data_IF_015736017473
#
_entry.id   IF_015736017473
#
_cell.length_a   1.000
_cell.length_b   1.000
_cell.length_c   1.000
_cell.angle_alpha   90.00
_cell.angle_beta   90.00
_cell.angle_gamma   90.00
#
_symmetry.space_group_name_H-M   'P 1'
#
loop_
_entity.id
_entity.type
_entity.pdbx_description
1 polymer ?
#
# COMPACT_ATOMS: atom_id res chain seq x y z
N UNK A 1 44.20 -97.71 -24.14
CA UNK A 1 43.02 -98.95 -25.43
C UNK A 1 42.07 -98.59 -24.88
N UNK A 2 40.78 -97.42 -25.48
CA UNK A 2 39.59 -97.34 -25.92
C UNK A 2 39.34 -98.50 -26.78
N UNK A 3 37.86 -98.93 -26.69
CA UNK A 3 37.36 -100.33 -27.09
C UNK A 3 36.88 -100.09 -28.91
N UNK A 4 37.36 -100.86 -29.93
CA UNK A 4 36.76 -101.16 -30.65
C UNK A 4 35.51 -101.23 -30.57
N UNK A 5 34.75 -100.71 -31.91
CA UNK A 5 33.21 -101.15 -31.96
C UNK A 5 32.38 -100.17 -31.51
N UNK A 6 32.19 -99.06 -31.29
CA UNK A 6 31.35 -97.87 -31.43
C UNK A 6 31.57 -96.82 -32.26
N UNK A 7 30.46 -96.13 -33.31
CA UNK A 7 30.40 -95.15 -33.88
C UNK A 7 31.12 -93.79 -32.65
N UNK A 8 31.77 -92.61 -33.51
CA UNK A 8 32.48 -91.91 -32.43
C UNK A 8 31.19 -90.74 -32.35
N UNK A 9 31.35 -90.11 -31.14
CA UNK A 9 30.50 -89.04 -30.43
C UNK A 9 30.07 -88.03 -31.88
N UNK A 10 30.83 -87.52 -32.72
CA UNK A 10 30.78 -86.95 -33.99
C UNK A 10 30.19 -87.35 -35.10
N UNK A 11 30.19 -88.76 -35.10
CA UNK A 11 29.69 -89.73 -36.06
C UNK A 11 28.04 -90.23 -35.72
N UNK A 12 27.97 -90.12 -34.42
CA UNK A 12 26.43 -90.22 -33.80
C UNK A 12 25.65 -88.68 -33.78
N UNK A 13 26.74 -87.74 -33.54
CA UNK A 13 25.44 -86.58 -33.71
C UNK A 13 25.72 -85.94 -35.17
N UNK A 14 26.42 -86.60 -36.30
CA UNK A 14 26.29 -86.34 -37.84
C UNK A 14 27.45 -85.22 -37.91
N UNK A 15 28.61 -84.59 -37.33
CA UNK A 15 29.29 -83.70 -37.54
C UNK A 15 30.65 -84.40 -37.91
N UNK A 16 30.77 -83.96 -39.31
CA UNK A 16 32.38 -84.49 -40.05
C UNK A 16 33.26 -84.04 -39.68
N UNK A 17 33.63 -82.64 -39.06
CA UNK A 17 34.46 -81.90 -38.42
C UNK A 17 33.86 -80.83 -37.45
N UNK A 18 34.95 -80.50 -36.84
CA UNK A 18 34.54 -79.34 -35.58
C UNK A 18 34.71 -78.11 -36.48
N UNK A 19 33.63 -77.22 -36.17
CA UNK A 19 34.24 -75.81 -37.01
C UNK A 19 34.58 -75.11 -35.63
N UNK A 20 35.34 -74.16 -36.57
CA UNK A 20 36.34 -73.06 -35.87
C UNK A 20 35.07 -72.36 -35.24
N UNK A 21 35.56 -71.48 -34.02
CA UNK A 21 34.21 -70.61 -33.48
C UNK A 21 35.28 -69.31 -33.45
N UNK A 22 34.39 -68.11 -34.14
CA UNK A 22 35.24 -67.30 -34.85
C UNK A 22 35.67 -66.02 -33.43
N UNK A 23 34.86 -66.39 -32.47
CA UNK A 23 35.23 -65.59 -31.34
C UNK A 23 36.01 -66.03 -30.31
N UNK A 24 36.99 -67.10 -30.46
CA UNK A 24 37.94 -67.99 -28.99
C UNK A 24 38.87 -66.77 -28.81
N UNK A 25 38.78 -65.94 -28.11
CA UNK A 25 40.01 -65.22 -27.13
C UNK A 25 39.40 -64.24 -27.51
N UNK A 26 38.13 -63.48 -28.37
CA UNK A 26 37.66 -61.96 -28.64
C UNK A 26 37.38 -61.35 -27.44
N UNK A 27 37.52 -60.38 -27.18
CA UNK A 27 37.17 -59.75 -25.57
C UNK A 27 36.09 -58.97 -25.61
N UNK A 28 34.91 -59.32 -25.51
CA UNK A 28 33.69 -58.81 -25.69
C UNK A 28 33.59 -57.54 -25.05
N UNK A 29 33.17 -56.40 -26.33
CA UNK A 29 33.17 -55.10 -26.24
C UNK A 29 31.28 -54.89 -26.25
N UNK A 30 31.22 -54.09 -24.81
CA UNK A 30 29.84 -54.16 -24.17
C UNK A 30 29.50 -52.50 -25.35
N UNK A 31 28.47 -52.31 -25.94
CA UNK A 31 28.34 -51.41 -26.65
C UNK A 31 27.57 -50.16 -25.82
N UNK A 32 27.42 -50.47 -24.58
CA UNK A 32 26.40 -49.67 -23.25
C UNK A 32 28.05 -48.94 -22.77
N UNK A 33 29.26 -49.13 -22.76
CA UNK A 33 29.70 -48.55 -22.30
C UNK A 33 30.77 -47.39 -23.40
N UNK A 34 30.27 -47.18 -24.43
CA UNK A 34 30.83 -46.41 -24.70
C UNK A 34 30.82 -44.86 -24.85
N UNK A 35 31.59 -44.00 -24.28
CA UNK A 35 31.05 -43.17 -24.80
C UNK A 35 30.20 -42.05 -25.56
N UNK A 36 29.37 -41.23 -25.56
CA UNK A 36 28.91 -40.79 -26.26
C UNK A 36 29.77 -38.89 -27.03
N UNK A 37 30.72 -39.10 -28.14
CA UNK A 37 31.67 -38.14 -28.59
C UNK A 37 32.73 -37.58 -27.21
N UNK A 38 33.35 -38.99 -27.35
CA UNK A 38 34.59 -38.36 -26.39
C UNK A 38 35.45 -37.05 -26.39
N UNK A 39 34.94 -36.42 -27.38
CA UNK A 39 36.28 -35.38 -27.84
C UNK A 39 35.20 -34.29 -26.91
N UNK A 40 34.00 -34.39 -26.37
CA UNK A 40 33.43 -33.11 -26.06
C UNK A 40 33.40 -33.54 -24.30
N UNK A 41 33.65 -34.54 -23.85
CA UNK A 41 33.98 -35.02 -22.41
C UNK A 41 34.95 -35.13 -21.92
N UNK A 42 36.18 -34.98 -23.12
CA UNK A 42 37.56 -35.35 -22.53
C UNK A 42 38.10 -33.61 -22.22
N UNK A 43 37.42 -32.06 -22.61
CA UNK A 43 38.10 -31.36 -22.19
C UNK A 43 37.13 -30.11 -21.36
N UNK A 44 37.51 -29.13 -21.01
CA UNK A 44 37.01 -28.32 -19.76
C UNK A 44 35.77 -27.42 -21.12
N UNK A 45 34.71 -27.60 -20.09
CA UNK A 45 33.16 -27.24 -20.28
C UNK A 45 33.26 -26.00 -20.19
N UNK A 46 32.62 -25.11 -21.24
CA UNK A 46 31.99 -23.57 -20.43
C UNK A 46 31.51 -23.59 -19.30
N UNK A 47 31.80 -22.57 -18.45
CA UNK A 47 31.47 -22.32 -17.30
C UNK A 47 30.68 -21.02 -17.15
N UNK A 48 29.33 -21.62 -17.56
CA UNK A 48 28.09 -20.44 -17.10
C UNK A 48 28.71 -19.45 -15.55
N UNK A 49 28.88 -18.42 -15.28
CA UNK A 49 28.95 -17.71 -13.80
C UNK A 49 28.38 -17.90 -13.26
N UNK A 50 28.44 -17.94 -11.97
CA UNK A 50 27.09 -18.36 -10.84
C UNK A 50 26.21 -17.14 -10.74
N UNK A 51 25.33 -17.41 -10.30
CA UNK A 51 24.24 -15.85 -9.41
C UNK A 51 24.90 -15.78 -8.49
N UNK A 52 25.15 -14.70 -8.52
CA UNK A 52 26.04 -13.53 -7.60
C UNK A 52 24.95 -13.20 -6.61
N UNK A 53 24.32 -13.74 -5.50
CA UNK A 53 23.11 -13.96 -4.60
C UNK A 53 23.73 -12.22 -3.95
N UNK A 54 23.14 -11.13 -3.69
CA UNK A 54 23.06 -10.00 -3.22
C UNK A 54 24.37 -9.79 -2.21
N UNK A 55 24.92 -9.99 -3.13
CA UNK A 55 26.69 -9.02 -2.53
C UNK A 55 26.48 -7.36 -2.54
N UNK A 56 26.68 -6.91 -1.48
CA UNK A 56 27.10 -5.40 -1.56
C UNK A 56 28.30 -4.77 -1.97
N UNK A 57 28.72 -5.98 -2.38
CA UNK A 57 30.22 -5.43 -3.25
C UNK A 57 30.04 -5.66 -4.91
N UNK A 58 31.46 -4.65 -5.36
CA UNK A 58 31.11 -4.34 -6.95
C UNK A 58 30.63 -5.63 -7.82
N UNK A 59 31.31 -6.73 -7.45
CA UNK A 59 30.91 -8.01 -8.33
C UNK A 59 29.52 -8.51 -8.43
N UNK A 60 28.58 -7.44 -7.72
CA UNK A 60 26.94 -8.06 -7.75
C UNK A 60 26.36 -7.18 -8.52
N UNK A 61 27.41 -6.48 -9.35
CA UNK A 61 26.62 -5.17 -10.04
C UNK A 61 27.24 -5.58 -11.58
N UNK A 62 26.21 -5.40 -12.39
CA UNK A 62 27.07 -5.34 -13.75
C UNK A 62 28.26 -4.91 -14.30
N UNK A 63 28.71 -3.40 -13.62
CA UNK A 63 29.85 -2.71 -13.82
C UNK A 63 31.12 -3.64 -13.58
N UNK A 64 32.10 -3.30 -14.22
CA UNK A 64 33.37 -3.84 -13.22
C UNK A 64 33.98 -2.72 -11.85
N UNK A 65 33.89 -1.85 -12.66
CA UNK A 65 34.18 -0.85 -11.55
C UNK A 65 32.81 0.35 -11.00
N UNK A 66 32.66 1.05 -9.77
CA UNK A 66 32.14 2.21 -9.45
C UNK A 66 32.26 2.66 -9.85
N UNK A 67 31.28 3.66 -10.60
CA UNK A 67 31.23 4.79 -11.46
C UNK A 67 31.16 5.98 -10.31
N UNK A 68 31.92 6.90 -9.53
CA UNK A 68 31.33 7.74 -8.57
C UNK A 68 31.70 8.75 -9.23
N UNK A 69 30.69 9.98 -9.18
CA UNK A 69 30.31 11.20 -10.12
C UNK A 69 31.09 11.46 -9.70
N UNK A 70 31.69 11.96 -8.18
CA UNK A 70 32.38 13.40 -7.41
C UNK A 70 34.05 13.23 -8.27
N UNK A 71 34.56 11.53 -8.63
CA UNK A 71 35.81 11.42 -8.75
C UNK A 71 36.96 12.88 -9.59
N UNK A 72 37.43 13.66 -8.57
CA UNK A 72 38.18 14.63 -9.43
C UNK A 72 37.60 16.31 -9.47
N UNK A 73 36.29 15.88 -8.64
CA UNK A 73 36.16 17.57 -8.39
C UNK A 73 36.53 17.41 -6.70
N UNK A 74 36.88 18.68 -6.59
CA UNK A 74 37.61 19.32 -5.81
C UNK A 74 36.28 20.02 -4.72
N UNK A 75 36.16 19.58 -3.68
CA UNK A 75 35.03 20.11 -2.50
C UNK A 75 35.50 21.71 -2.35
N UNK A 76 34.65 22.34 -2.56
CA UNK A 76 34.78 23.65 -2.61
C UNK A 76 33.68 24.23 -1.40
N UNK A 77 34.33 24.87 -0.28
CA UNK A 77 33.74 25.34 0.87
C UNK A 77 33.02 26.77 0.27
N UNK A 78 32.13 26.80 0.17
CA UNK A 78 31.41 28.12 -0.03
C UNK A 78 31.37 29.22 1.02
N UNK A 79 31.42 28.70 2.26
CA UNK A 79 31.89 30.08 2.99
C UNK A 79 33.47 30.05 2.95
N UNK A 80 34.19 29.85 2.65
CA UNK A 80 35.47 30.70 2.14
C UNK A 80 35.72 31.34 1.59
N UNK A 81 34.62 30.93 0.10
CA UNK A 81 34.53 31.42 -1.50
C UNK A 81 33.95 32.97 -0.68
N UNK A 82 33.27 32.82 -0.13
CA UNK A 82 31.93 33.99 0.08
C UNK A 82 33.19 35.20 1.42
N UNK A 83 33.67 34.57 2.11
CA UNK A 83 35.11 35.19 2.42
C UNK A 83 36.05 35.86 2.30
N UNK A 84 36.38 34.97 0.78
CA UNK A 84 37.45 35.80 0.42
C UNK A 84 36.77 36.17 -0.76
N UNK A 85 35.64 36.75 -1.16
CA UNK A 85 34.57 37.39 -2.09
C UNK A 85 34.50 38.91 -1.19
N UNK A 86 34.22 38.73 0.03
CA UNK A 86 34.07 40.21 1.04
C UNK A 86 35.34 40.65 1.18
N UNK A 87 36.63 39.74 1.53
CA UNK A 87 37.72 40.51 1.58
C UNK A 87 38.30 40.87 0.26
N UNK A 88 38.12 41.06 -0.36
CA UNK A 88 38.53 41.35 -1.85
C UNK A 88 37.85 42.41 -2.20
N UNK A 89 36.40 42.95 -1.88
CA UNK A 89 35.40 43.49 -2.12
C UNK A 89 35.81 44.81 -0.70
N UNK A 90 36.06 44.36 0.29
CA UNK A 90 36.60 45.33 1.19
C UNK A 90 37.67 45.87 0.85
N UNK A 91 39.22 45.23 0.59
CA UNK A 91 40.53 46.11 -0.19
C UNK A 91 39.75 46.81 -1.39
N UNK A 92 38.66 47.11 -1.99
CA UNK A 92 38.52 47.69 -2.78
C UNK A 92 38.04 48.85 -2.73
N UNK A 93 37.56 49.40 -1.07
CA UNK A 93 37.40 50.68 -0.39
C UNK A 93 38.15 51.33 0.06
N UNK A 94 38.51 52.84 -0.82
CA UNK A 94 39.60 53.54 -0.49
C UNK A 94 39.46 54.16 -0.09
N UNK A 95 37.96 54.01 1.22
CA UNK A 95 37.67 55.38 1.91
C UNK A 95 36.83 54.65 3.09
N UNK A 96 36.36 55.76 3.78
CA UNK A 96 35.53 55.71 5.14
C UNK A 96 33.89 55.37 4.12
N UNK A 97 33.44 54.72 4.87
CA UNK A 97 32.27 54.60 4.11
C UNK A 97 31.09 55.58 3.88
N UNK A 98 30.69 55.87 2.61
CA UNK A 98 29.68 57.01 2.67
C UNK A 98 29.14 56.91 3.93
N UNK A 99 28.64 57.94 4.71
CA UNK A 99 27.80 58.25 5.86
C UNK A 99 27.09 58.97 4.78
N UNK A 100 25.35 58.97 4.18
CA UNK A 100 24.59 59.99 4.23
C UNK A 100 24.52 61.51 5.24
N UNK A 101 24.44 62.66 4.29
CA UNK A 101 24.55 63.39 5.59
C UNK A 101 23.52 63.82 6.07
N UNK A 102 22.11 63.28 6.00
CA UNK A 102 21.09 63.56 6.55
C UNK A 102 21.08 62.40 7.88
N UNK A 103 21.50 63.20 8.99
CA UNK A 103 20.84 62.77 10.23
C UNK A 103 19.28 61.79 10.02
N UNK A 104 19.41 60.98 11.09
CA UNK A 104 17.65 59.65 11.84
C UNK A 104 16.25 61.00 11.59
N UNK A 105 16.01 60.59 9.82
CA UNK A 105 14.61 61.55 9.95
C UNK A 105 13.50 60.56 11.10
N UNK A 106 13.40 61.30 12.25
CA UNK A 106 11.97 61.54 13.30
C UNK A 106 11.39 61.23 12.58
N UNK A 107 10.56 59.82 13.33
CA UNK A 107 9.21 59.26 12.68
C UNK A 107 8.70 60.25 13.19
N UNK A 108 7.73 61.61 12.18
CA UNK A 108 6.82 62.10 12.66
C UNK A 108 5.71 61.71 12.50
N UNK A 109 4.95 61.10 13.39
CA UNK A 109 3.71 60.52 13.79
C UNK A 109 2.48 60.71 13.90
N UNK A 110 1.56 60.05 13.46
CA UNK A 110 0.09 60.60 13.89
C UNK A 110 -0.18 61.78 14.90
N UNK A 111 -0.52 62.76 14.28
CA UNK A 111 -0.59 64.19 15.65
C UNK A 111 0.74 65.32 15.12
N UNK A 112 1.63 65.28 14.88
CA UNK A 112 2.47 66.52 14.49
C UNK A 112 1.78 67.26 13.44
N UNK A 113 2.27 68.21 13.33
CA UNK A 113 2.13 69.81 13.16
C UNK A 113 2.22 69.41 11.17
N UNK A 114 3.23 68.67 11.01
CA UNK A 114 3.53 68.45 9.45
C UNK A 114 2.88 67.12 9.00
N UNK A 115 2.39 66.32 9.83
CA UNK A 115 1.48 64.95 9.26
C UNK A 115 0.36 64.92 8.98
N UNK A 116 0.13 63.87 7.68
CA UNK A 116 -1.76 63.93 7.03
C UNK A 116 -2.38 63.58 7.80
N UNK A 117 -3.36 63.88 7.89
CA UNK A 117 -4.59 63.73 8.80
C UNK A 117 -5.63 62.86 8.57
N UNK A 118 -4.70 62.03 7.64
CA UNK A 118 -5.43 60.35 7.35
C UNK A 118 -5.16 59.24 8.11
N UNK A 119 -5.56 58.60 8.68
CA UNK A 119 -5.33 57.22 9.26
C UNK A 119 -5.18 56.20 7.74
N UNK A 120 -4.17 55.42 8.32
CA UNK A 120 -4.06 54.19 7.17
C UNK A 120 -4.78 53.69 6.21
N UNK A 121 -5.28 53.88 5.30
CA UNK A 121 -6.29 53.38 4.21
C UNK A 121 -6.29 52.01 4.57
N UNK A 122 -7.29 51.05 4.74
CA UNK A 122 -7.34 49.47 5.20
C UNK A 122 -6.75 48.90 3.91
N UNK A 123 -6.82 49.43 2.77
CA UNK A 123 -6.32 48.62 1.61
C UNK A 123 -5.39 48.20 1.08
N UNK A 124 -4.24 49.60 1.49
CA UNK A 124 -2.89 49.79 1.35
C UNK A 124 -2.08 48.94 2.16
N UNK A 125 -2.29 47.53 2.88
CA UNK A 125 -0.97 47.06 3.27
C UNK A 125 -0.14 46.01 2.52
N UNK A 126 0.73 46.33 2.78
CA UNK A 126 2.13 45.75 1.84
C UNK A 126 2.48 44.16 2.45
N UNK A 127 1.03 43.64 3.28
CA UNK A 127 1.29 42.06 3.48
C UNK A 127 0.34 41.54 2.18
N UNK A 128 0.94 40.38 1.45
CA UNK A 128 0.57 39.59 0.50
C UNK A 128 -0.95 39.07 1.00
N UNK A 129 -1.53 39.47 0.68
CA UNK A 129 -2.67 38.66 0.89
C UNK A 129 -3.44 37.36 0.40
N UNK A 130 -3.66 36.62 0.61
CA UNK A 130 -3.88 34.74 0.00
C UNK A 130 -4.67 35.37 -1.18
N UNK A 131 -3.91 34.89 -2.54
CA UNK A 131 -4.79 35.20 -3.51
C UNK A 131 -6.04 34.03 -3.71
N UNK A 132 -7.45 34.68 -3.52
CA UNK A 132 -8.25 33.65 -3.69
C UNK A 132 -8.16 32.90 -4.78
N UNK A 133 -8.28 31.37 -4.44
CA UNK A 133 -8.35 30.21 -5.83
C UNK A 133 -9.58 30.77 -6.85
N UNK A 134 -8.40 30.64 -8.08
CA UNK A 134 -9.77 31.17 -9.14
C UNK A 134 -10.57 29.76 -9.10
N UNK A 135 -12.03 30.31 -8.60
CA UNK A 135 -12.99 29.59 -9.21
C UNK A 135 -13.81 29.80 -10.57
N UNK A 136 -13.28 28.89 -11.32
CA UNK A 136 -13.72 28.72 -12.71
C UNK A 136 -15.59 29.22 -12.67
N UNK A 137 -15.93 30.36 -13.42
CA UNK A 137 -17.13 30.62 -13.58
C UNK A 137 -18.36 29.40 -14.18
N UNK A 138 -19.71 29.05 -13.07
CA UNK A 138 -19.87 28.26 -12.53
C UNK A 138 -20.70 28.00 -14.35
N UNK A 139 -21.47 27.34 -15.17
CA UNK A 139 -22.17 27.34 -16.24
C UNK A 139 -23.11 28.32 -16.04
N UNK A 140 -23.78 29.27 -16.86
CA UNK A 140 -24.58 29.73 -16.92
C UNK A 140 -26.36 29.39 -16.58
N UNK A 141 -26.66 29.50 -16.31
CA UNK A 141 -28.31 28.74 -15.97
C UNK A 141 -29.02 28.41 -16.82
N UNK A 142 -29.21 27.00 -17.47
CA UNK A 142 -29.50 26.78 -18.55
C UNK A 142 -31.41 27.03 -18.23
N UNK A 143 -31.67 27.99 -18.40
CA UNK A 143 -33.20 27.92 -18.59
C UNK A 143 -34.28 27.16 -19.46
N UNK A 144 -33.70 26.39 -19.94
CA UNK A 144 -35.06 25.19 -20.61
C UNK A 144 -34.20 24.13 -20.08
N UNK A 145 -35.15 23.86 -18.99
CA UNK A 145 -34.45 22.08 -18.63
C UNK A 145 -35.45 21.40 -19.67
N UNK A 146 -34.53 20.65 -20.60
CA UNK A 146 -35.13 19.22 -21.41
C UNK A 146 -36.39 19.12 -21.05
N UNK A 147 -37.29 18.91 -22.11
CA UNK A 147 -38.18 18.25 -22.29
C UNK A 147 -38.14 16.98 -20.42
N UNK A 148 -38.26 16.80 -19.57
CA UNK A 148 -38.46 15.82 -18.67
C UNK A 148 -39.69 15.30 -19.39
N UNK A 149 -39.49 14.34 -20.39
CA UNK A 149 -40.44 13.49 -21.09
C UNK A 149 -41.01 12.90 -19.41
N UNK A 150 -42.20 12.48 -19.91
CA UNK A 150 -43.33 12.08 -18.82
C UNK A 150 -42.70 10.83 -18.08
N UNK A 151 -42.96 10.83 -16.86
CA UNK A 151 -41.94 10.54 -15.58
C UNK A 151 -41.77 8.49 -15.46
N UNK A 152 -42.42 7.92 -16.50
CA UNK A 152 -41.77 6.84 -16.69
C UNK A 152 -40.56 6.76 -16.97
N UNK A 153 -39.63 6.73 -16.13
CA UNK A 153 -38.45 5.91 -16.61
C UNK A 153 -37.29 6.14 -15.79
N UNK A 154 -37.58 7.05 -15.19
CA UNK A 154 -36.26 7.68 -13.83
C UNK A 154 -35.99 6.91 -12.87
N UNK A 155 -34.52 6.83 -12.36
CA UNK A 155 -34.11 5.88 -11.20
C UNK A 155 -34.16 7.38 -10.55
N UNK A 156 -34.62 6.53 -8.51
CA UNK A 156 -34.71 7.31 -7.84
C UNK A 156 -36.19 8.12 -7.42
N UNK A 157 -37.26 8.15 -8.44
CA UNK A 157 -38.65 8.70 -8.09
C UNK A 157 -38.97 8.20 -7.29
N UNK A 158 -39.13 7.14 -6.31
CA UNK A 158 -39.90 6.69 -5.08
C UNK A 158 -38.66 7.06 -3.77
N UNK A 159 -39.42 7.43 -2.53
CA UNK A 159 -38.65 7.57 -1.02
C UNK A 159 -37.63 6.53 -0.64
N UNK A 160 -37.80 5.26 -1.41
CA UNK A 160 -37.16 4.15 -1.03
C UNK A 160 -35.59 3.97 -2.45
N UNK A 161 -34.39 3.82 -1.45
CA UNK A 161 -33.49 3.15 -2.06
C UNK A 161 -33.63 2.12 -3.09
N UNK A 162 -33.15 2.90 -4.15
CA UNK A 162 -33.31 1.81 -6.11
C UNK A 162 -32.36 0.31 -5.42
N UNK A 163 -33.42 -0.75 -5.95
CA UNK A 163 -32.54 -2.18 -5.59
C UNK A 163 -31.04 -2.02 -6.56
N UNK A 164 -29.73 -2.37 -6.32
CA UNK A 164 -28.86 -2.15 -7.17
C UNK A 164 -29.05 -3.70 -8.03
N UNK A 165 -28.91 -3.05 -9.38
CA UNK A 165 -28.80 -4.21 -10.41
C UNK A 165 -28.36 -5.19 -10.30
N UNK A 166 -28.54 -6.26 -9.78
CA UNK A 166 -27.85 -7.67 -10.22
C UNK A 166 -27.99 -7.85 -12.17
N UNK A 167 -26.16 -7.99 -12.80
CA UNK A 167 -26.67 -8.51 -13.78
C UNK A 167 -26.67 -9.59 -14.08
N UNK A 168 -27.51 -9.50 -15.64
CA UNK A 168 -27.95 -10.45 -16.19
C UNK A 168 -27.10 -11.48 -16.77
N UNK A 169 -27.78 -12.59 -17.54
CA UNK A 169 -26.70 -13.67 -18.20
C UNK A 169 -26.05 -13.05 -19.29
N UNK A 170 -27.42 -11.94 -20.04
CA UNK A 170 -27.03 -10.97 -21.02
C UNK A 170 -25.58 -10.25 -20.55
N UNK A 171 -25.30 -9.75 -19.91
CA UNK A 171 -24.38 -8.67 -19.43
C UNK A 171 -23.13 -8.84 -19.10
N UNK A 172 -22.57 -10.27 -19.27
CA UNK A 172 -21.65 -11.18 -19.39
C UNK A 172 -20.50 -10.78 -20.19
N UNK A 173 -20.69 -10.44 -21.38
CA UNK A 173 -19.83 -10.14 -22.19
C UNK A 173 -19.52 -9.02 -22.24
N UNK A 174 -20.31 -7.28 -21.47
CA UNK A 174 -19.83 -6.34 -21.10
C UNK A 174 -19.57 -6.51 -19.61
N UNK A 175 -19.29 -7.47 -19.21
CA UNK A 175 -18.67 -7.35 -17.52
C UNK A 175 -17.15 -7.75 -17.98
N UNK A 176 -17.19 -8.70 -18.72
CA UNK A 176 -15.88 -9.53 -19.29
C UNK A 176 -14.55 -8.35 -19.79
N UNK A 177 -15.49 -7.47 -21.09
CA UNK A 177 -15.01 -6.55 -21.75
C UNK A 177 -14.31 -5.39 -20.32
N UNK A 178 -15.10 -5.48 -19.25
CA UNK A 178 -14.78 -4.39 -18.48
C UNK A 178 -14.06 -4.92 -17.31
N UNK A 179 -13.45 -5.76 -16.92
CA UNK A 179 -12.67 -6.27 -16.43
C UNK A 179 -11.23 -6.66 -17.09
N UNK A 180 -11.44 -7.24 -18.35
CA UNK A 180 -9.92 -7.36 -19.36
C UNK A 180 -9.42 -5.94 -19.27
N UNK A 181 -10.38 -4.89 -19.66
CA UNK A 181 -9.67 -3.27 -19.35
C UNK A 181 -9.30 -3.05 -17.75
N UNK A 182 -9.99 -3.06 -16.99
CA UNK A 182 -9.41 -2.66 -15.57
C UNK A 182 -8.34 -3.62 -15.47
N UNK A 183 -8.04 -5.19 -15.70
CA UNK A 183 -7.04 -5.81 -15.84
C UNK A 183 -5.80 -5.05 -16.59
N UNK A 184 -6.05 -4.60 -17.62
CA UNK A 184 -5.00 -3.60 -18.92
C UNK A 184 -4.50 -2.67 -18.33
N UNK A 185 -5.73 -1.83 -17.84
CA UNK A 185 -5.06 -0.21 -17.32
C UNK A 185 -4.28 -0.66 -15.22
N UNK A 186 -4.39 -1.59 -15.02
CA UNK A 186 -3.33 -2.18 -13.80
C UNK A 186 -2.22 -2.45 -14.02
N UNK A 187 -2.24 -3.09 -15.41
CA UNK A 187 -0.50 -3.24 -15.95
C UNK A 187 0.02 -2.51 -16.38
N UNK A 188 -0.72 -1.44 -16.97
CA UNK A 188 -0.27 -0.13 -17.22
C UNK A 188 0.68 0.45 -16.07
N UNK A 189 1.96 0.46 -16.07
CA UNK A 189 3.28 0.89 -15.29
C UNK A 189 3.58 2.27 -15.50
N UNK A 190 3.09 3.26 -14.99
CA UNK A 190 3.62 5.01 -15.39
C UNK A 190 2.28 5.90 -15.57
N UNK A 191 2.33 6.79 -15.85
CA UNK A 191 2.01 7.47 -16.45
C UNK A 191 1.51 7.71 -17.79
N UNK A 192 0.15 8.06 -18.62
CA UNK A 192 0.74 8.71 -20.03
C UNK A 192 1.29 9.43 -20.59
N UNK A 193 2.12 8.95 -21.69
CA UNK A 193 3.19 10.14 -22.05
C UNK A 193 3.31 11.40 -21.96
N UNK A 194 3.22 12.45 -20.96
CA UNK A 194 2.95 13.76 -21.27
C UNK A 194 4.23 14.30 -22.11
N UNK A 195 3.73 15.01 -23.43
CA UNK A 195 4.65 15.79 -24.73
C UNK A 195 4.53 16.85 -23.68
N UNK A 196 6.05 17.04 -23.51
CA UNK A 196 6.42 18.59 -22.84
C UNK A 196 6.58 19.13 -24.04
N UNK A 197 5.96 19.94 -25.28
CA UNK A 197 5.92 20.43 -26.91
C UNK A 197 5.43 21.59 -25.67
N UNK A 198 5.29 22.39 -24.76
CA UNK A 198 4.87 23.74 -24.06
C UNK A 198 6.26 24.46 -24.73
N UNK A 199 6.28 25.58 -24.71
CA UNK A 199 7.61 26.46 -25.30
C UNK A 199 7.63 26.94 -24.20
N UNK A 200 8.61 26.44 -23.57
CA UNK A 200 9.96 26.68 -22.34
C UNK A 200 11.15 27.45 -22.71
N UNK A 201 11.25 28.16 -22.60
CA UNK A 201 12.48 29.20 -22.89
C UNK A 201 14.15 28.50 -22.71
N UNK A 202 13.88 27.24 -22.02
CA UNK A 202 14.96 26.25 -21.90
C UNK A 202 14.67 24.57 -21.73
N UNK A 203 15.75 23.84 -22.85
CA UNK A 203 15.13 22.79 -22.92
C UNK A 203 14.76 21.49 -22.11
N UNK A 204 15.56 21.79 -20.58
CA UNK A 204 16.05 21.25 -19.60
C UNK A 204 14.99 22.06 -18.51
N UNK A 205 14.84 21.25 -17.33
CA UNK A 205 13.98 21.47 -16.12
C UNK A 205 14.88 22.12 -15.55
N UNK A 206 14.59 23.16 -14.98
CA UNK A 206 15.37 23.91 -13.83
C UNK A 206 15.65 22.89 -12.25
N UNK A 207 16.34 22.71 -12.41
CA UNK A 207 16.77 21.86 -11.37
C UNK A 207 16.34 22.07 -9.46
N UNK A 208 16.42 23.65 -9.66
CA UNK A 208 16.07 24.54 -8.40
C UNK A 208 14.67 24.57 -8.37
N UNK A 209 14.13 24.50 -9.50
CA UNK A 209 13.02 25.45 -9.64
C UNK A 209 11.70 24.24 -9.49
N UNK A 210 10.97 23.54 -8.23
CA UNK A 210 10.27 22.53 -8.69
C UNK A 210 8.75 23.16 -8.58
N UNK A 211 8.42 23.55 -9.71
CA UNK A 211 6.84 23.91 -10.38
C UNK A 211 5.50 22.83 -9.50
N UNK A 212 6.04 21.50 -9.10
CA UNK A 212 4.94 20.99 -8.85
C UNK A 212 5.02 21.07 -7.26
N UNK A 213 3.40 21.25 -6.58
CA UNK A 213 3.87 21.87 -4.64
C UNK A 213 3.99 20.44 -4.89
N UNK A 214 4.77 20.18 -3.52
CA UNK A 214 5.25 18.91 -3.29
C UNK A 214 3.90 18.04 -2.22
N UNK A 215 4.09 17.19 -2.64
CA UNK A 215 3.13 16.03 -2.36
C UNK A 215 2.86 16.55 -0.57
N UNK A 216 1.19 16.44 -0.43
CA UNK A 216 1.08 17.21 1.18
C UNK A 216 1.90 16.01 2.38
N UNK A 217 2.38 16.27 2.80
CA UNK A 217 3.29 15.58 3.72
C UNK A 217 1.95 14.75 4.42
N UNK A 218 2.39 13.29 4.18
CA UNK A 218 1.34 12.39 5.08
C UNK A 218 1.23 12.35 6.50
N UNK A 219 0.90 13.28 7.25
CA UNK A 219 0.52 13.64 8.43
C UNK A 219 0.09 11.53 8.69
N UNK A 220 0.89 11.03 9.72
CA UNK A 220 0.75 9.76 10.20
C UNK A 220 -0.54 10.31 10.65
N UNK A 221 -1.85 9.21 10.15
CA UNK A 221 -3.05 9.78 10.94
C UNK A 221 -2.83 8.67 12.17
N UNK A 222 -3.28 9.53 13.21
CA UNK A 222 -3.24 9.27 15.11
C UNK A 222 -4.38 8.52 14.51
N UNK A 223 -3.76 7.29 14.83
CA UNK A 223 -4.79 6.18 15.74
C UNK A 223 -5.54 6.70 16.17
N UNK A 224 -7.07 6.94 16.34
CA UNK A 224 -7.58 7.72 17.21
C UNK A 224 -7.93 6.32 18.13
N UNK A 225 -7.38 6.94 19.66
CA UNK A 225 -7.03 6.21 20.37
C UNK A 225 -8.28 5.63 21.16
N UNK A 226 -9.37 4.42 20.68
CA UNK A 226 -10.38 3.82 21.20
C UNK A 226 -10.36 4.23 22.22
N UNK A 227 -11.09 5.63 23.25
CA UNK A 227 -11.42 4.89 24.35
C UNK A 227 -11.79 4.23 24.84
N UNK A 228 -10.30 3.53 25.64
CA UNK A 228 -10.54 2.14 26.30
C UNK A 228 -11.58 2.49 27.06
N UNK A 229 -12.96 2.18 27.41
CA UNK A 229 -14.19 2.18 28.79
C UNK A 229 -13.26 2.08 29.62
N UNK A 230 -13.75 3.08 30.79
CA UNK A 230 -13.22 3.41 32.11
C UNK A 230 -13.66 1.86 32.74
N UNK A 231 -12.15 1.21 32.62
CA UNK A 231 -12.36 0.02 33.89
C UNK A 231 -11.94 0.61 35.45
N UNK A 232 -13.01 0.32 36.20
CA UNK A 232 -13.01 -0.05 37.58
C UNK A 232 -11.22 -0.34 38.32
N UNK A 233 -10.73 -0.07 38.99
CA UNK A 233 -9.38 -0.85 39.44
C UNK A 233 -9.65 -2.17 40.27
N UNK A 234 -11.14 -2.07 40.83
CA UNK A 234 -11.06 -3.27 41.89
C UNK A 234 -12.70 -4.01 40.93
N UNK A 235 -12.36 -5.29 41.35
CA UNK A 235 -14.06 -5.84 41.21
C UNK A 235 -14.80 -6.06 41.90
N UNK A 236 -15.70 -5.45 41.30
CA UNK A 236 -17.19 -5.83 41.88
C UNK A 236 -17.27 -6.51 43.14
N UNK A 237 -17.88 -5.69 44.29
CA UNK A 237 -17.80 -6.42 45.44
C UNK A 237 -19.70 -7.68 45.13
N UNK A 238 -19.11 -8.59 45.97
CA UNK A 238 -20.09 -9.89 45.22
C UNK A 238 -21.37 -9.13 46.57
N UNK A 239 -22.49 -9.88 46.01
CA UNK A 239 -23.79 -9.53 46.89
C UNK A 239 -23.55 -10.24 48.15
N UNK A 240 -23.61 -9.95 49.42
CA UNK A 240 -23.61 -10.08 50.89
C UNK A 240 -22.08 -9.62 51.44
N UNK A 241 -21.44 -8.89 50.83
CA UNK A 241 -20.38 -8.05 51.07
C UNK A 241 -20.59 -6.97 51.73
N UNK A 242 -20.28 -5.86 52.93
CA UNK A 242 -20.21 -5.13 53.89
C UNK A 242 -20.70 -4.19 52.92
N UNK A 243 -21.98 -3.74 52.38
CA UNK A 243 -22.47 -2.21 52.12
C UNK A 243 -22.70 -1.47 53.07
N UNK A 244 -21.69 -1.05 53.37
CA UNK A 244 -21.99 0.40 54.81
C UNK A 244 -22.37 1.56 53.84
N UNK A 245 -23.64 1.66 53.25
CA UNK A 245 -24.47 2.74 53.03
C UNK A 245 -25.52 2.49 52.36
N UNK A 246 -27.02 2.51 53.31
CA UNK A 246 -28.26 2.74 52.34
C UNK A 246 -28.81 1.94 51.80
N UNK A 247 -28.83 1.01 52.08
CA UNK A 247 -30.39 0.40 51.85
C UNK A 247 -30.50 -1.38 52.67
N UNK A 248 -31.55 -1.89 53.71
CA UNK A 248 -31.61 -2.88 54.12
C UNK A 248 -31.86 -3.62 53.36
N UNK A 249 -31.57 -4.90 53.24
CA UNK A 249 -32.07 -6.24 52.31
C UNK A 249 -34.26 -5.94 52.88
N UNK A 250 -35.16 -5.85 51.80
CA UNK A 250 -36.37 -5.87 51.67
C UNK A 250 -36.74 -7.13 52.33
N UNK A 251 -37.48 -6.90 53.33
CA UNK A 251 -38.60 -8.01 54.09
C UNK A 251 -39.10 -8.99 53.23
N UNK A 252 -38.73 -10.04 53.39
CA UNK A 252 -39.60 -11.09 52.61
C UNK A 252 -41.17 -11.12 52.72
N UNK A 253 -41.55 -10.29 53.56
CA UNK A 253 -43.36 -10.34 54.08
C UNK A 253 -43.55 -8.84 54.30
N UNK A 254 -43.79 -7.68 54.06
CA UNK A 254 -44.55 -6.33 54.26
C UNK A 254 -46.08 -6.99 55.11
N UNK A 255 -46.09 -6.87 55.95
CA UNK A 255 -47.49 -6.99 56.98
C UNK A 255 -48.08 -5.73 56.66
N UNK A 256 -48.67 -5.43 55.62
CA UNK A 256 -49.34 -4.16 55.18
C UNK A 256 -50.82 -4.03 55.60
N UNK A 257 -51.25 -3.72 57.07
CA UNK A 257 -52.79 -3.85 56.90
C UNK A 257 -53.88 -3.41 55.74
N UNK A 258 -53.28 -2.93 54.49
CA UNK A 258 -54.04 -2.08 53.63
C UNK A 258 -54.22 -2.54 52.35
N UNK A 259 -53.48 -3.62 52.20
CA UNK A 259 -53.95 -4.47 51.04
C UNK A 259 -54.92 -5.13 50.87
N UNK A 260 -55.91 -4.88 50.26
CA UNK A 260 -57.15 -5.89 50.30
C UNK A 260 -57.78 -6.86 49.19
N UNK A 261 -57.87 -7.92 50.15
CA UNK A 261 -58.56 -9.31 49.36
C UNK A 261 -59.09 -8.97 47.98
N UNK A 262 -57.94 -9.18 47.12
CA UNK A 262 -58.31 -9.92 45.44
C UNK A 262 -57.48 -11.08 44.84
N UNK A 263 -56.18 -11.54 45.42
CA UNK A 263 -55.25 -12.41 44.64
C UNK A 263 -55.06 -13.75 45.20
N UNK A 264 -56.36 -14.17 46.16
CA UNK A 264 -56.03 -15.30 46.45
C UNK A 264 -56.82 -16.71 45.51
N UNK A 265 -57.98 -16.26 45.22
CA UNK A 265 -59.22 -16.94 44.56
C UNK A 265 -58.96 -17.16 42.88
N UNK A 266 -57.90 -16.49 42.27
CA UNK A 266 -56.87 -16.55 41.08
C UNK A 266 -55.91 -17.34 41.15
N UNK A 267 -55.33 -18.20 42.38
CA UNK A 267 -54.41 -18.87 42.18
C UNK A 267 -55.18 -20.66 42.31
N UNK A 268 -55.75 -20.53 43.48
CA UNK A 268 -56.53 -22.35 43.39
C UNK A 268 -57.39 -22.38 42.18
N UNK A 269 -57.86 -21.74 41.23
CA UNK A 269 -58.36 -22.45 40.09
C UNK A 269 -57.28 -22.69 39.25
N UNK A 270 -55.90 -21.97 39.24
CA UNK A 270 -55.05 -22.33 38.04
C UNK A 270 -54.40 -23.91 38.30
N UNK A 271 -53.93 -24.26 39.65
CA UNK A 271 -53.22 -24.96 40.76
C UNK A 271 -54.13 -26.46 40.04
N UNK A 272 -55.62 -26.29 40.08
CA UNK A 272 -56.16 -27.13 39.90
C UNK A 272 -56.21 -27.59 39.03
N UNK A 273 -56.27 -27.08 37.29
CA UNK A 273 -56.12 -27.77 36.43
C UNK A 273 -54.85 -28.33 35.68
N UNK A 274 -53.91 -27.54 36.07
CA UNK A 274 -52.81 -28.32 35.67
C UNK A 274 -52.26 -29.78 36.69
N UNK A 275 -52.84 -29.96 37.50
CA UNK A 275 -52.77 -31.34 38.23
C UNK A 275 -53.68 -32.24 37.64
N UNK A 276 -54.84 -32.09 36.26
CA UNK A 276 -55.37 -32.66 36.06
C UNK A 276 -54.77 -33.22 34.83
N UNK A 277 -53.64 -33.39 34.06
CA UNK A 277 -53.00 -33.17 33.13
C UNK A 277 -51.72 -34.20 32.70
N UNK A 278 -51.87 -34.72 34.04
CA UNK A 278 -50.52 -35.68 33.66
C UNK A 278 -50.21 -36.42 32.82
N UNK A 279 -49.03 -36.39 32.21
CA UNK A 279 -48.65 -37.23 31.12
C UNK A 279 -47.03 -37.45 31.46
N UNK A 280 -46.73 -37.85 31.93
CA UNK A 280 -45.15 -39.18 32.01
C UNK A 280 -43.97 -39.30 31.08
N UNK A 281 -43.06 -37.88 30.83
CA UNK A 281 -42.07 -38.56 30.17
C UNK A 281 -41.15 -39.21 31.24
N UNK A 282 -40.92 -40.33 31.04
CA UNK A 282 -39.61 -41.23 31.17
C UNK A 282 -38.85 -41.67 30.20
N UNK A 283 -37.67 -41.17 30.41
CA UNK A 283 -36.39 -41.50 29.70
C UNK A 283 -36.36 -42.84 29.14
#
# INVERSE_FOLDING_TARGET
MPVEGGKTDMERIGLFSEMEYVTVGDKYVSQFNRPFNEAASKNRQMLPGGSKEMSHLQAGYFDPHFVRIFEGEGYVNLNQVRRRHMMEEAKKNLGKAFLPSNGDKKLCGLGSYYGTIGRPVPFFSAQSKPKEKYEPPGKNLYTNPGKKGTGYGYANVTIGKQFSHSADFYDAAKLNDKKENEEHHRLLKGTPFKLNLYPREYFDTNPYLFEKPLPPIKKAEKKEALANPFKPSSPGKKAGGMKAGTFDSYPSHSADPYGGTKYEELQDCFSTVLLASGRQIAV
#
